data_IF_554480646731
#
_entry.id   IF_554480646731
#
_cell.length_a   1.000
_cell.length_b   1.000
_cell.length_c   1.000
_cell.angle_alpha   90.00
_cell.angle_beta   90.00
_cell.angle_gamma   90.00
#
_symmetry.space_group_name_H-M   'P 1'
#
loop_
_entity.id
_entity.type
_entity.pdbx_description
1 polymer ?
#
# COMPACT_ATOMS: atom_id res chain seq x y z
N UNK A 1 63.15 -4.99 -14.96
CA UNK A 1 61.36 -4.96 -14.84
C UNK A 1 60.50 -5.58 -13.99
N UNK A 2 59.69 -4.26 -13.28
CA UNK A 2 58.92 -4.31 -12.59
C UNK A 2 57.72 -4.40 -12.98
N UNK A 3 56.73 -5.68 -13.11
CA UNK A 3 55.70 -5.71 -13.29
C UNK A 3 54.44 -4.84 -12.97
N UNK A 4 53.87 -4.11 -12.75
CA UNK A 4 53.07 -2.83 -12.21
C UNK A 4 51.65 -4.03 -12.41
N UNK A 5 51.16 -4.92 -11.12
CA UNK A 5 49.79 -5.16 -11.15
C UNK A 5 48.64 -4.45 -11.09
N UNK A 6 47.95 -3.74 -11.74
CA UNK A 6 46.95 -2.96 -11.85
C UNK A 6 45.63 -3.81 -11.49
N UNK A 7 45.59 -3.51 -9.93
CA UNK A 7 44.58 -4.17 -9.20
C UNK A 7 43.18 -3.05 -9.66
N UNK A 8 42.15 -4.03 -10.51
CA UNK A 8 41.15 -3.10 -11.10
C UNK A 8 40.29 -3.35 -9.92
N UNK A 9 39.92 -2.52 -8.74
CA UNK A 9 39.19 -2.71 -7.78
C UNK A 9 37.31 -2.40 -9.03
N UNK A 10 36.79 -3.37 -8.96
CA UNK A 10 35.32 -3.52 -9.26
C UNK A 10 34.74 -2.68 -8.73
N UNK A 11 34.26 -1.51 -7.91
CA UNK A 11 33.36 -1.06 -7.16
C UNK A 11 32.02 -1.41 -7.96
N UNK A 12 30.99 -2.69 -7.62
CA UNK A 12 30.15 -3.28 -7.83
C UNK A 12 28.83 -2.08 -6.97
N UNK A 13 28.88 -1.38 -7.64
CA UNK A 13 27.78 -0.22 -6.76
C UNK A 13 26.49 -1.29 -6.64
N UNK A 14 26.49 -1.14 -5.09
CA UNK A 14 24.96 -1.90 -4.87
C UNK A 14 23.99 -0.98 -4.81
N UNK A 15 22.84 -0.92 -5.53
CA UNK A 15 22.00 -0.07 -5.75
C UNK A 15 20.95 -0.56 -5.05
N UNK A 16 20.97 -0.02 -3.66
CA UNK A 16 19.90 0.35 -2.88
C UNK A 16 18.72 1.16 -3.37
N UNK A 17 17.87 0.21 -4.19
CA UNK A 17 16.46 0.74 -4.32
C UNK A 17 15.70 1.33 -2.96
N UNK A 18 15.87 2.93 -2.77
CA UNK A 18 15.14 3.74 -2.22
C UNK A 18 13.68 3.41 -2.08
N UNK A 19 13.10 2.84 -0.68
CA UNK A 19 11.73 2.65 -0.50
C UNK A 19 10.84 4.03 -0.94
N UNK A 20 9.44 3.90 -1.58
CA UNK A 20 8.77 4.93 -2.25
C UNK A 20 7.83 4.79 -1.16
N UNK A 21 7.82 6.10 0.03
CA UNK A 21 6.87 6.01 0.82
C UNK A 21 5.70 7.18 -0.22
N UNK A 22 4.45 6.25 0.31
CA UNK A 22 3.48 6.91 -0.38
C UNK A 22 2.63 7.41 1.00
N UNK A 23 2.75 8.66 1.38
CA UNK A 23 1.78 9.20 1.98
C UNK A 23 0.13 9.28 1.73
N UNK A 24 -1.00 9.55 2.44
CA UNK A 24 -2.11 8.92 2.17
C UNK A 24 -2.52 10.68 1.55
N UNK A 25 -2.29 11.47 1.21
CA UNK A 25 -2.50 12.49 0.50
C UNK A 25 -2.82 12.03 -0.94
N UNK A 26 -1.62 11.56 -1.31
CA UNK A 26 -1.05 10.99 -2.53
C UNK A 26 -2.52 9.65 -2.99
N UNK A 27 -2.86 9.04 -1.97
CA UNK A 27 -4.16 8.20 -2.20
C UNK A 27 -5.40 8.82 -2.10
N UNK A 28 -6.00 9.89 -1.68
CA UNK A 28 -6.75 10.83 -1.37
C UNK A 28 -7.49 10.92 -2.96
N UNK A 29 -7.12 9.85 -3.73
CA UNK A 29 -8.27 10.18 -5.30
C UNK A 29 -9.28 10.86 -5.27
N UNK A 30 -9.73 11.79 -5.73
CA UNK A 30 -11.40 12.14 -6.09
C UNK A 30 -12.45 10.73 -6.70
N UNK A 31 -13.27 10.91 -5.91
CA UNK A 31 -14.24 9.80 -6.35
C UNK A 31 -15.48 10.08 -6.73
N UNK A 32 -16.99 9.32 -7.27
CA UNK A 32 -18.11 9.85 -8.04
C UNK A 32 -18.92 8.40 -6.69
N UNK A 33 -19.80 8.90 -6.63
CA UNK A 33 -20.79 7.94 -6.17
C UNK A 33 -22.01 7.61 -7.24
N UNK A 34 -22.14 6.50 -7.48
CA UNK A 34 -23.09 5.66 -8.48
C UNK A 34 -24.53 6.33 -7.79
N UNK A 35 -25.33 6.25 -8.63
CA UNK A 35 -27.46 6.60 -7.94
C UNK A 35 -27.53 4.61 -6.96
N UNK A 36 -26.09 3.89 -7.01
CA UNK A 36 -26.66 2.35 -6.73
C UNK A 36 -26.08 2.53 -5.25
N UNK A 37 -25.07 3.51 -5.11
CA UNK A 37 -24.60 4.20 -3.78
C UNK A 37 -23.16 3.10 -3.91
N UNK A 38 -22.60 2.77 -4.87
CA UNK A 38 -21.38 2.23 -5.22
C UNK A 38 -20.14 3.72 -5.94
N UNK A 39 -18.82 3.24 -5.15
CA UNK A 39 -17.59 4.79 -5.31
C UNK A 39 -16.93 4.14 -6.41
N UNK A 40 -16.86 5.15 -7.60
CA UNK A 40 -15.61 4.95 -8.66
C UNK A 40 -14.62 6.10 -8.71
N UNK A 41 -13.48 5.29 -8.05
CA UNK A 41 -12.58 6.43 -7.66
C UNK A 41 -11.55 6.78 -9.20
N UNK A 42 -11.10 8.06 -9.43
CA UNK A 42 -10.57 9.11 -10.39
C UNK A 42 -9.36 8.85 -10.19
N UNK A 43 -8.55 8.23 -10.83
CA UNK A 43 -7.03 7.55 -10.58
C UNK A 43 -6.26 9.27 -11.58
N UNK A 44 -5.56 10.14 -11.33
CA UNK A 44 -4.83 10.93 -11.86
C UNK A 44 -3.81 10.55 -12.56
N UNK A 45 -3.26 10.68 -13.98
CA UNK A 45 -2.21 10.45 -14.52
C UNK A 45 -0.90 10.67 -14.05
N UNK A 46 -0.78 11.22 -13.18
CA UNK A 46 0.61 11.91 -12.49
C UNK A 46 0.39 10.65 -10.78
N UNK A 47 -0.26 9.89 -10.93
CA UNK A 47 -0.31 8.50 -9.76
C UNK A 47 0.50 7.68 -10.53
N UNK A 48 0.31 7.79 -12.09
CA UNK A 48 0.74 5.79 -12.50
C UNK A 48 2.44 5.54 -12.51
N UNK A 49 2.87 6.86 -11.71
CA UNK A 49 4.48 6.08 -11.43
C UNK A 49 3.99 5.09 -10.23
N UNK A 50 3.66 5.05 -9.38
CA UNK A 50 3.22 4.50 -8.07
C UNK A 50 2.56 2.95 -8.58
N UNK A 51 2.42 3.00 -9.83
CA UNK A 51 1.33 1.32 -10.20
C UNK A 51 2.22 0.47 -10.52
N UNK A 52 1.70 -0.54 -9.72
CA UNK A 52 2.71 -2.19 -10.06
C UNK A 52 3.55 -1.92 -9.85
N UNK A 53 4.09 -0.76 -8.53
CA UNK A 53 4.95 -0.18 -8.09
C UNK A 53 5.40 -1.03 -6.58
N UNK A 54 6.26 -0.91 -5.99
CA UNK A 54 6.67 -0.96 -4.60
C UNK A 54 6.50 -0.15 -3.90
N UNK A 55 5.97 0.02 -3.02
CA UNK A 55 5.61 0.88 -1.99
C UNK A 55 5.46 0.83 -0.77
N UNK A 56 6.01 1.76 0.23
CA UNK A 56 5.44 1.48 1.72
C UNK A 56 4.35 2.40 2.47
N UNK A 57 3.60 2.22 2.91
CA UNK A 57 2.67 2.67 3.51
C UNK A 57 2.91 2.61 5.09
N UNK A 58 2.06 3.98 6.09
CA UNK A 58 2.00 3.49 7.21
C UNK A 58 0.54 3.61 7.51
N UNK A 59 -0.08 3.03 8.78
CA UNK A 59 -1.54 3.57 8.66
C UNK A 59 -2.30 2.44 9.80
N UNK A 60 -3.25 2.32 10.09
CA UNK A 60 -3.87 1.69 11.07
C UNK A 60 -4.46 0.43 10.47
N UNK A 61 -3.84 -0.69 11.02
CA UNK A 61 -4.26 -2.29 10.73
C UNK A 61 -6.08 -2.63 11.29
N UNK A 62 -6.62 -2.58 9.85
CA UNK A 62 -8.01 -3.06 9.85
C UNK A 62 -8.14 -4.58 9.66
N UNK A 63 -8.90 -5.65 10.46
CA UNK A 63 -9.02 -6.74 10.30
C UNK A 63 -10.21 -6.71 9.10
N UNK A 64 -10.56 -7.34 8.17
CA UNK A 64 -11.82 -7.46 7.73
C UNK A 64 -12.70 -8.67 7.84
N UNK A 65 -11.48 -9.72 7.21
CA UNK A 65 -12.38 -11.29 7.35
C UNK A 65 -10.89 -11.74 7.74
N UNK A 66 -10.63 -11.88 9.34
CA UNK A 66 -9.15 -12.86 9.74
C UNK A 66 -9.06 -14.00 9.23
N UNK A 67 -10.29 -14.94 8.59
CA UNK A 67 -10.24 -16.39 8.11
C UNK A 67 -10.17 -16.45 6.81
N UNK A 68 -10.38 -15.08 6.29
CA UNK A 68 -10.42 -15.18 5.04
C UNK A 68 -8.89 -14.28 4.63
N UNK A 69 -8.01 -13.97 5.00
CA UNK A 69 -7.09 -13.33 5.50
C UNK A 69 -7.36 -12.17 4.79
N UNK A 70 -8.47 -11.19 4.58
CA UNK A 70 -8.28 -10.22 4.49
C UNK A 70 -8.32 -9.08 5.29
N UNK A 71 -7.70 -7.88 5.11
CA UNK A 71 -6.88 -6.90 5.84
C UNK A 71 -7.19 -5.27 4.96
N UNK A 72 -6.94 -4.33 5.92
CA UNK A 72 -7.13 -2.94 5.29
C UNK A 72 -6.43 -2.20 6.27
N UNK A 73 -5.58 -1.83 5.65
CA UNK A 73 -4.52 -0.41 5.89
C UNK A 73 -5.68 1.08 5.96
N UNK A 74 -6.04 1.76 7.36
CA UNK A 74 -6.49 2.80 7.42
C UNK A 74 -5.58 3.92 7.36
N UNK A 75 -6.00 5.51 7.41
CA UNK A 75 -5.45 6.56 7.34
C UNK A 75 -6.09 7.04 9.23
N UNK A 76 -6.58 6.45 9.20
CA UNK A 76 -7.28 6.64 10.75
C UNK A 76 -7.85 5.83 11.59
N UNK A 77 -7.77 6.00 13.22
CA UNK A 77 -7.85 4.88 14.25
C UNK A 77 -8.92 4.26 13.63
N UNK A 78 -9.51 3.06 14.16
CA UNK A 78 -10.67 2.14 13.98
C UNK A 78 -12.09 3.55 14.30
N UNK A 79 -11.88 4.12 15.67
CA UNK A 79 -13.14 5.09 15.69
C UNK A 79 -13.49 5.97 14.92
N UNK A 80 -12.73 6.28 13.48
CA UNK A 80 -12.74 7.29 12.48
C UNK A 80 -12.71 6.67 11.03
N UNK A 81 -13.04 5.06 11.19
CA UNK A 81 -12.55 4.27 9.86
C UNK A 81 -13.26 4.53 8.70
N UNK A 82 -13.21 4.69 7.67
CA UNK A 82 -13.88 4.35 6.33
C UNK A 82 -15.44 3.03 6.70
N UNK A 83 -14.57 2.16 7.46
CA UNK A 83 -15.73 0.62 7.53
C UNK A 83 -16.20 0.85 8.57
N UNK A 84 -16.16 1.77 9.29
CA UNK A 84 -17.23 2.14 10.50
C UNK A 84 -17.97 3.10 10.13
N UNK A 85 -18.19 3.73 9.10
CA UNK A 85 -19.02 5.35 8.40
C UNK A 85 -18.31 6.37 8.39
N UNK A 86 -17.20 6.07 9.30
CA UNK A 86 -16.94 7.76 10.15
C UNK A 86 -15.68 8.55 8.71
N UNK A 87 -15.28 7.74 7.60
CA UNK A 87 -14.16 8.42 6.60
C UNK A 87 -14.72 8.22 5.44
N UNK A 88 -13.65 8.75 4.12
CA UNK A 88 -14.35 8.54 2.97
C UNK A 88 -13.46 7.38 2.36
N UNK A 89 -13.97 6.59 1.66
CA UNK A 89 -13.85 5.29 0.41
C UNK A 89 -12.48 5.72 0.37
N UNK A 90 -11.50 6.55 -0.04
CA UNK A 90 -10.15 7.03 -0.17
C UNK A 90 -9.36 7.15 1.08
N UNK A 91 -9.69 6.80 2.22
CA UNK A 91 -8.94 6.64 3.52
C UNK A 91 -8.72 5.06 3.86
N UNK A 92 -8.47 4.17 2.88
CA UNK A 92 -8.61 3.08 3.11
C UNK A 92 -7.62 2.13 2.14
N UNK A 93 -7.07 1.41 2.53
CA UNK A 93 -6.15 0.51 1.22
C UNK A 93 -6.35 -1.00 1.47
N UNK A 94 -6.55 -1.78 0.69
CA UNK A 94 -6.65 -3.02 0.72
C UNK A 94 -5.18 -4.14 0.80
N UNK A 95 -5.23 -4.86 2.08
CA UNK A 95 -3.91 -5.73 2.05
C UNK A 95 -4.07 -7.06 1.88
N UNK A 96 -3.24 -7.70 1.10
CA UNK A 96 -3.09 -8.91 0.89
C UNK A 96 -1.76 -9.24 0.76
N UNK A 97 -1.30 -10.21 2.49
CA UNK A 97 -0.22 -10.39 2.87
C UNK A 97 0.28 -11.64 2.30
N UNK A 98 1.20 -11.27 2.03
CA UNK A 98 2.49 -12.21 1.20
C UNK A 98 2.31 -14.01 1.96
N UNK A 99 2.16 -13.48 3.40
CA UNK A 99 2.20 -14.17 4.16
C UNK A 99 1.35 -13.89 5.52
N UNK A 100 0.19 -14.91 5.68
CA UNK A 100 -0.53 -14.50 6.51
C UNK A 100 -0.16 -14.22 8.13
N UNK A 101 -0.47 -13.35 8.63
CA UNK A 101 -0.05 -12.63 9.70
C UNK A 101 -0.37 -13.36 10.95
N UNK A 102 0.00 -13.61 12.40
CA UNK A 102 -0.41 -13.82 13.24
C UNK A 102 -0.28 -13.08 13.88
N UNK A 103 -1.25 -12.77 15.46
CA UNK A 103 -1.46 -11.98 16.31
C UNK A 103 -1.75 -10.59 15.79
N UNK A 104 -2.36 -10.43 15.25
CA UNK A 104 -2.68 -8.52 14.58
C UNK A 104 -3.66 -8.37 15.48
N UNK A 105 -3.96 -6.97 15.73
CA UNK A 105 -4.73 -6.80 16.53
C UNK A 105 -5.37 -5.64 15.65
N UNK A 106 -6.60 -5.36 15.82
CA UNK A 106 -7.28 -3.68 14.91
C UNK A 106 -6.65 -2.73 16.18
N UNK A 107 -6.34 -1.44 14.94
CA UNK A 107 -6.03 -0.65 15.15
C UNK A 107 -4.86 -0.14 15.69
N UNK A 108 -3.94 -1.38 15.96
CA UNK A 108 -2.10 -1.43 15.68
C UNK A 108 -1.86 -0.37 14.09
N UNK A 109 -1.01 0.61 14.74
CA UNK A 109 -0.18 1.12 13.64
C UNK A 109 0.65 1.03 13.69
N UNK A 110 1.17 -0.26 11.92
CA UNK A 110 2.02 -0.58 11.08
C UNK A 110 2.66 0.05 9.92
N UNK A 111 3.95 -0.33 9.75
CA UNK A 111 4.41 0.19 8.48
C UNK A 111 4.34 -0.65 7.48
N UNK A 112 3.58 -1.19 6.37
CA UNK A 112 3.62 -2.29 5.30
C UNK A 112 4.46 -1.76 4.19
N UNK A 113 5.20 -2.56 3.20
CA UNK A 113 5.35 -2.85 1.94
C UNK A 113 4.73 -3.94 1.07
N UNK A 114 4.31 -2.94 -0.27
CA UNK A 114 3.64 -4.34 -1.28
C UNK A 114 3.69 -3.59 -2.67
N UNK A 115 3.12 -4.27 -3.81
CA UNK A 115 2.75 -4.15 -4.89
C UNK A 115 1.46 -3.12 -4.59
N UNK A 116 1.57 -1.70 -5.31
CA UNK A 116 0.33 -0.97 -5.27
C UNK A 116 -0.66 -1.41 -6.55
N UNK A 117 -1.68 -1.52 -6.18
CA UNK A 117 -2.47 -2.25 -7.46
C UNK A 117 -3.63 -0.98 -7.65
N UNK A 118 -4.28 -0.07 -8.42
CA UNK A 118 -5.17 0.40 -8.97
C UNK A 118 -6.64 -0.42 -9.29
N UNK A 119 -7.45 -0.11 -8.60
CA UNK A 119 -8.73 -0.53 -8.87
C UNK A 119 -9.60 0.14 -9.27
N UNK A 120 -9.96 0.12 -10.71
CA UNK A 120 -10.57 0.71 -11.51
C UNK A 120 -12.26 -0.15 -11.65
N UNK A 121 -11.94 -0.97 -11.53
CA UNK A 121 -13.06 -2.73 -12.31
C UNK A 121 -14.16 -2.92 -11.33
N UNK A 122 -13.50 -2.99 -10.12
CA UNK A 122 -14.25 -4.24 -9.05
C UNK A 122 -15.08 -2.82 -8.07
N UNK A 123 -16.09 -2.60 -7.95
CA UNK A 123 -16.71 -2.13 -7.12
C UNK A 123 -17.19 -1.96 -5.71
N UNK A 124 -16.84 -3.52 -5.76
CA UNK A 124 -17.00 -4.16 -4.38
C UNK A 124 -15.99 -3.97 -3.46
N UNK A 125 -14.25 -3.72 -4.62
CA UNK A 125 -12.86 -3.52 -3.66
C UNK A 125 -12.48 -2.16 -3.27
N UNK A 126 -12.15 -2.01 -2.46
CA UNK A 126 -10.92 -0.60 -2.40
C UNK A 126 -10.15 -0.32 -3.32
N UNK A 127 -10.33 0.85 -3.49
CA UNK A 127 -9.57 1.65 -4.91
C UNK A 127 -7.99 1.51 -4.94
N UNK A 128 -7.54 0.86 -3.97
CA UNK A 128 -6.10 0.37 -3.82
C UNK A 128 -6.21 -0.30 -3.21
N UNK A 129 -5.53 -1.76 -3.65
CA UNK A 129 -5.06 -2.97 -3.41
C UNK A 129 -3.71 -3.09 -2.76
N UNK A 130 -2.86 -3.14 -1.82
CA UNK A 130 -1.52 -3.47 -2.19
C UNK A 130 -1.33 -4.80 -1.77
N UNK A 131 -0.67 -5.51 -2.37
CA UNK A 131 -0.01 -6.96 -2.88
C UNK A 131 1.07 -7.75 -1.98
N UNK A 132 1.11 -9.20 -1.84
CA UNK A 132 2.30 -9.36 -1.78
C UNK A 132 3.07 -8.38 -0.30
N UNK A 133 1.66 -8.24 0.69
CA UNK A 133 2.51 -7.15 1.63
C UNK A 133 3.15 -7.63 2.75
N UNK A 134 4.26 -7.09 3.09
CA UNK A 134 4.99 -7.43 4.66
C UNK A 134 5.36 -6.04 5.19
N UNK A 135 5.59 -6.68 6.36
CA UNK A 135 5.79 -5.31 7.56
C UNK A 135 7.36 -5.25 6.94
N UNK A 136 7.52 -3.49 7.08
CA UNK A 136 8.43 -2.99 6.80
C UNK A 136 8.87 -1.92 8.04
N UNK A 137 8.54 -2.04 8.93
CA UNK A 137 9.68 -1.72 10.00
C UNK A 137 9.21 -2.37 11.47
#
# INVERSE_FOLDING_TARGET
MKKLLVFLVILGGLHAKAQQVVPWELLAVPYSTTPDGLYEPQFPSWLDKYKNSEVVIQGYLVPVDVEGNQYALSRYAFSSCFFCGNAAPNTVVELIFKERPDGLITDQFVVVKGILVFNADDPFRLFFILQQVEFAG
#
